data_IF_893069166059
#
_entry.id   IF_893069166059
#
_cell.length_a   1.000
_cell.length_b   1.000
_cell.length_c   1.000
_cell.angle_alpha   90.00
_cell.angle_beta   90.00
_cell.angle_gamma   90.00
#
_symmetry.space_group_name_H-M   'P 1'
#
loop_
_entity.id
_entity.type
_entity.pdbx_description
1 polymer ?
#
# COMPACT_ATOMS: atom_id res chain seq x y z
N UNK A 1 14.79 -29.59 22.22
CA UNK A 1 14.52 -29.75 21.49
C UNK A 1 14.24 -28.50 20.50
N UNK A 2 14.74 -27.68 20.75
CA UNK A 2 14.50 -25.79 20.19
C UNK A 2 15.83 -25.37 19.78
N UNK A 3 16.77 -26.16 19.16
CA UNK A 3 18.18 -25.39 18.60
C UNK A 3 18.24 -26.44 17.45
N UNK A 4 17.17 -27.23 17.15
CA UNK A 4 17.73 -27.95 15.63
C UNK A 4 16.70 -27.59 14.69
N UNK A 5 16.01 -26.31 14.86
CA UNK A 5 14.97 -26.17 13.64
C UNK A 5 16.37 -24.75 12.71
N UNK A 6 17.00 -23.38 13.83
CA UNK A 6 17.50 -23.11 13.51
C UNK A 6 18.59 -22.77 12.31
N UNK A 7 19.20 -24.39 11.85
CA UNK A 7 20.11 -24.54 11.14
C UNK A 7 19.61 -24.93 9.87
N UNK A 8 18.37 -24.78 9.28
CA UNK A 8 18.21 -25.02 7.51
C UNK A 8 17.80 -23.98 7.09
N UNK A 9 17.67 -22.81 7.44
CA UNK A 9 17.19 -21.03 6.54
C UNK A 9 18.30 -20.61 6.29
N UNK A 10 20.31 -21.64 6.34
CA UNK A 10 21.52 -21.27 5.43
C UNK A 10 21.62 -21.77 4.11
N UNK A 11 20.66 -22.45 3.68
CA UNK A 11 20.95 -23.45 2.74
C UNK A 11 20.30 -23.08 1.27
N UNK A 12 19.21 -21.87 1.24
CA UNK A 12 18.00 -21.44 0.33
C UNK A 12 18.02 -19.77 -0.24
N UNK A 13 19.68 -19.51 -0.39
CA UNK A 13 19.85 -18.43 -0.95
C UNK A 13 20.29 -18.56 -2.20
N UNK A 14 19.32 -18.78 -3.29
CA UNK A 14 19.08 -19.24 -4.19
C UNK A 14 17.87 -19.04 -5.34
N UNK A 15 16.77 -18.60 -4.92
CA UNK A 15 15.52 -18.20 -5.75
C UNK A 15 15.35 -16.80 -5.94
N UNK A 16 16.23 -16.30 -6.64
CA UNK A 16 15.16 -14.87 -7.77
C UNK A 16 14.09 -15.23 -7.38
N UNK A 17 13.00 -14.11 -7.69
CA UNK A 17 11.97 -13.90 -8.00
C UNK A 17 11.40 -14.09 -9.44
N UNK A 18 12.60 -14.84 -9.60
CA UNK A 18 12.16 -15.31 -11.50
C UNK A 18 10.72 -16.20 -11.76
N UNK A 19 9.56 -15.54 -11.78
CA UNK A 19 8.40 -16.04 -12.20
C UNK A 19 7.62 -17.18 -11.38
N UNK A 20 6.98 -16.70 -10.62
CA UNK A 20 5.58 -17.26 -10.00
C UNK A 20 4.59 -16.57 -11.60
N UNK A 21 4.24 -17.27 -12.15
CA UNK A 21 2.79 -17.04 -13.24
C UNK A 21 1.82 -17.12 -11.85
N UNK A 22 1.20 -15.94 -11.96
CA UNK A 22 -0.08 -16.41 -10.97
C UNK A 22 -1.19 -17.69 -10.88
N UNK A 23 -1.71 -17.40 -9.87
CA UNK A 23 -2.41 -19.29 -10.38
C UNK A 23 -3.35 -18.99 -11.64
N UNK A 24 -3.61 -19.82 -12.48
CA UNK A 24 -4.42 -19.50 -13.82
C UNK A 24 -5.89 -20.57 -13.47
N UNK A 25 -6.59 -19.72 -12.57
CA UNK A 25 -7.99 -20.60 -12.81
C UNK A 25 -8.57 -19.82 -13.80
N UNK A 26 -8.55 -21.25 -14.99
CA UNK A 26 -9.26 -20.73 -16.41
C UNK A 26 -10.42 -20.33 -16.48
N UNK A 27 -10.76 -19.38 -16.19
CA UNK A 27 -12.38 -18.47 -16.48
C UNK A 27 -11.69 -17.41 -17.62
N UNK A 28 -12.66 -17.84 -18.79
CA UNK A 28 -12.41 -16.95 -20.09
C UNK A 28 -12.46 -15.24 -19.59
N UNK A 29 -11.37 -14.87 -19.93
CA UNK A 29 -11.26 -13.27 -19.94
C UNK A 29 -12.33 -13.07 -21.56
N UNK A 30 -13.64 -12.96 -21.03
CA UNK A 30 -14.44 -12.15 -21.55
C UNK A 30 -14.69 -10.73 -20.60
N UNK A 31 -14.12 -9.75 -21.11
CA UNK A 31 -14.36 -8.53 -20.78
C UNK A 31 -16.09 -8.29 -20.29
N UNK A 32 -16.67 -8.39 -19.51
CA UNK A 32 -18.00 -8.66 -18.83
C UNK A 32 -18.39 -6.81 -19.32
N UNK A 33 -19.12 -6.71 -19.67
CA UNK A 33 -19.70 -5.26 -20.24
C UNK A 33 -20.80 -4.85 -18.91
N UNK A 34 -19.93 -3.77 -17.87
CA UNK A 34 -21.04 -3.47 -16.81
C UNK A 34 -22.29 -3.22 -17.23
N UNK A 35 -23.17 -3.28 -16.47
CA UNK A 35 -24.21 -3.27 -16.22
C UNK A 35 -24.75 -1.72 -16.26
N UNK A 36 -25.66 -0.88 -17.27
CA UNK A 36 -25.89 0.19 -16.98
C UNK A 36 -25.61 0.68 -16.06
N UNK A 37 -25.04 1.97 -15.78
CA UNK A 37 -25.14 2.95 -14.41
C UNK A 37 -24.23 2.28 -13.83
N UNK A 38 -22.97 1.64 -13.93
CA UNK A 38 -21.80 0.35 -13.34
C UNK A 38 -20.40 1.34 -13.82
N UNK A 39 -20.21 2.10 -14.65
CA UNK A 39 -19.08 2.83 -15.61
C UNK A 39 -18.04 3.56 -14.84
N UNK A 40 -16.83 3.07 -14.82
CA UNK A 40 -15.74 4.07 -13.83
C UNK A 40 -15.70 5.39 -14.79
N UNK A 41 -16.00 6.61 -14.15
CA UNK A 41 -15.13 7.77 -14.83
C UNK A 41 -14.33 8.41 -15.24
N UNK A 42 -13.54 7.38 -15.76
CA UNK A 42 -12.15 7.41 -15.97
C UNK A 42 -11.22 8.67 -16.11
N UNK A 43 -12.17 9.28 -17.31
CA UNK A 43 -12.17 10.95 -18.08
C UNK A 43 -12.54 12.08 -16.73
N UNK A 44 -12.84 11.69 -16.24
CA UNK A 44 -13.10 12.98 -14.79
C UNK A 44 -12.27 12.37 -13.83
N UNK A 45 -11.65 11.08 -13.16
CA UNK A 45 -10.63 10.64 -12.47
C UNK A 45 -9.75 11.38 -12.46
N UNK A 46 -8.97 11.28 -14.30
CA UNK A 46 -8.14 12.01 -14.82
C UNK A 46 -7.92 13.04 -14.32
N UNK A 47 -8.79 14.36 -15.53
CA UNK A 47 -9.29 15.34 -14.53
C UNK A 47 -8.76 16.06 -13.17
N UNK A 48 -9.71 15.05 -11.97
CA UNK A 48 -9.32 15.52 -11.38
C UNK A 48 -7.91 15.13 -10.39
N UNK A 49 -7.73 14.19 -10.87
CA UNK A 49 -6.02 13.75 -10.06
C UNK A 49 -5.04 14.74 -11.23
N UNK A 50 -5.43 15.94 -12.14
CA UNK A 50 -4.69 16.59 -12.32
C UNK A 50 -4.55 17.96 -11.52
N UNK A 51 -6.02 18.15 -11.42
CA UNK A 51 -6.00 19.29 -10.69
C UNK A 51 -5.80 19.58 -9.31
N UNK A 52 -5.28 18.19 -9.10
CA UNK A 52 -5.50 18.46 -7.15
C UNK A 52 -4.49 19.73 -6.54
N UNK A 53 -3.92 20.43 -7.26
CA UNK A 53 -2.48 21.22 -6.45
C UNK A 53 -3.27 23.05 -7.09
N UNK A 54 -4.09 23.03 -8.01
CA UNK A 54 -4.31 24.42 -8.74
C UNK A 54 -4.73 25.40 -7.25
N UNK A 55 -5.19 25.01 -6.48
CA UNK A 55 -5.25 26.23 -5.33
C UNK A 55 -4.21 25.81 -4.36
N UNK A 56 -3.14 26.43 -4.59
CA UNK A 56 -1.97 26.55 -3.97
C UNK A 56 -2.01 27.54 -2.63
N UNK A 57 -3.22 28.55 -2.66
CA UNK A 57 -3.08 29.33 -1.90
C UNK A 57 -4.12 29.54 -0.37
N UNK A 58 -5.24 28.19 -1.16
CA UNK A 58 -6.05 27.61 0.40
C UNK A 58 -5.60 27.32 1.44
N UNK A 59 -6.41 27.66 2.48
CA UNK A 59 -5.99 27.03 3.66
C UNK A 59 -5.47 25.24 3.99
N UNK A 60 -6.46 24.83 2.99
CA UNK A 60 -6.32 23.27 2.87
C UNK A 60 -5.07 22.50 2.19
N UNK A 61 -4.90 23.48 1.54
CA UNK A 61 -3.30 23.27 0.55
C UNK A 61 -2.26 23.50 1.95
N UNK A 62 -2.45 24.94 2.79
CA UNK A 62 -1.40 24.81 4.22
C UNK A 62 -1.47 23.59 4.71
N UNK A 63 -2.83 23.42 5.37
CA UNK A 63 -2.44 22.18 6.67
C UNK A 63 -2.53 21.31 5.72
N UNK A 64 -2.34 20.77 4.44
CA UNK A 64 -1.89 19.27 3.91
C UNK A 64 -0.78 19.02 3.81
N UNK A 65 0.45 20.28 4.02
CA UNK A 65 1.69 19.59 4.07
C UNK A 65 2.16 18.56 4.39
N UNK A 66 2.03 18.43 5.62
CA UNK A 66 2.59 17.00 6.53
C UNK A 66 2.40 15.94 5.71
N UNK A 67 1.51 15.75 4.96
CA UNK A 67 0.63 14.24 4.09
C UNK A 67 0.72 14.71 2.37
N UNK A 68 1.80 15.54 2.02
CA UNK A 68 1.87 16.00 1.01
C UNK A 68 2.44 14.72 0.33
N UNK A 69 3.70 14.07 0.74
CA UNK A 69 4.50 13.03 -0.08
C UNK A 69 3.30 11.52 -0.64
N UNK A 70 2.51 11.31 0.76
CA UNK A 70 1.50 10.13 0.59
C UNK A 70 0.47 11.01 -0.27
N UNK A 71 0.04 12.08 -0.80
CA UNK A 71 -0.73 12.78 -1.45
C UNK A 71 -0.27 12.43 -2.85
N UNK A 72 1.49 12.81 -3.42
CA UNK A 72 1.94 12.79 -4.44
C UNK A 72 1.77 11.25 -4.82
N UNK A 73 1.43 10.27 -3.88
CA UNK A 73 2.15 9.27 -4.21
C UNK A 73 0.96 8.48 -5.02
N UNK A 74 0.00 8.51 -3.98
CA UNK A 74 -1.45 8.17 -4.37
C UNK A 74 -2.04 9.21 -5.64
N UNK A 75 -1.61 10.00 -5.98
CA UNK A 75 -2.00 11.40 -7.23
C UNK A 75 -1.45 10.44 -8.47
N UNK A 76 -0.81 10.15 -8.20
CA UNK A 76 0.90 9.28 -9.51
C UNK A 76 0.45 7.88 -9.66
N UNK A 77 0.33 7.21 -8.87
CA UNK A 77 -0.21 6.07 -8.71
C UNK A 77 -1.58 5.78 -9.60
N UNK A 78 -2.72 6.61 -9.09
CA UNK A 78 -3.94 6.34 -9.42
C UNK A 78 -3.75 6.70 -11.04
N UNK A 79 -2.86 8.21 -11.46
CA UNK A 79 -2.35 8.04 -12.93
C UNK A 79 -2.34 6.96 -13.17
N UNK A 80 -0.87 6.37 -12.53
CA UNK A 80 -0.29 5.03 -13.44
C UNK A 80 -1.51 3.88 -13.75
N UNK A 81 -2.49 3.55 -12.65
CA UNK A 81 -3.68 3.30 -12.96
C UNK A 81 -4.11 3.33 -14.02
N UNK A 82 -4.48 4.06 -14.39
CA UNK A 82 -5.02 4.86 -15.55
C UNK A 82 -4.41 4.99 -16.87
N UNK A 83 -2.79 4.51 -16.75
CA UNK A 83 -2.01 4.74 -17.62
C UNK A 83 -1.85 6.24 -18.60
N UNK A 84 -1.91 7.52 -17.35
CA UNK A 84 -1.73 8.24 -17.84
C UNK A 84 -0.50 9.07 -17.38
N UNK A 85 0.00 9.16 -16.23
CA UNK A 85 1.15 9.15 -15.96
C UNK A 85 2.35 9.36 -16.10
N UNK A 86 2.75 9.01 -17.30
CA UNK A 86 3.94 9.30 -18.28
C UNK A 86 3.31 10.24 -19.52
N UNK A 87 1.92 11.07 -19.91
CA UNK A 87 1.54 11.71 -20.68
C UNK A 87 2.11 13.31 -20.57
N UNK A 88 2.39 13.57 -18.99
CA UNK A 88 3.38 14.96 -18.84
C UNK A 88 4.87 14.57 -18.28
N UNK A 89 5.45 15.06 -19.29
CA UNK A 89 6.88 14.73 -18.66
C UNK A 89 7.56 16.08 -17.72
N UNK A 90 6.99 17.25 -18.10
CA UNK A 90 6.92 18.26 -17.64
C UNK A 90 6.61 18.35 -15.77
N UNK A 91 5.38 18.00 -15.48
CA UNK A 91 4.80 17.16 -14.36
C UNK A 91 6.17 16.40 -13.16
N UNK A 92 6.21 15.37 -14.08
CA UNK A 92 7.32 14.11 -13.25
C UNK A 92 8.47 14.75 -13.53
N UNK A 93 8.81 15.91 -14.05
CA UNK A 93 10.37 16.08 -13.66
C UNK A 93 9.90 17.34 -12.47
N UNK A 94 8.90 18.43 -12.15
CA UNK A 94 8.62 18.68 -11.21
C UNK A 94 8.39 18.00 -10.03
N UNK A 95 8.04 16.81 -9.74
CA UNK A 95 7.80 15.40 -8.92
C UNK A 95 8.68 15.19 -8.65
N UNK A 96 9.87 14.54 -9.47
CA UNK A 96 10.72 13.97 -8.53
C UNK A 96 11.99 14.65 -8.25
N UNK A 97 12.39 16.38 -8.73
CA UNK A 97 12.53 17.38 -8.15
C UNK A 97 12.01 17.82 -6.97
N UNK A 98 10.97 17.78 -6.70
CA UNK A 98 10.39 17.94 -5.39
C UNK A 98 10.87 16.81 -4.15
N UNK A 99 10.37 15.74 -4.40
CA UNK A 99 10.87 14.57 -3.91
C UNK A 99 12.31 14.32 -3.54
N UNK A 100 13.20 14.44 -4.51
CA UNK A 100 14.73 14.76 -3.78
C UNK A 100 14.85 16.02 -3.28
N UNK A 101 14.18 17.27 -3.15
CA UNK A 101 14.01 18.19 -1.67
C UNK A 101 13.94 17.74 -0.86
N UNK A 102 12.75 16.95 -0.47
CA UNK A 102 12.01 16.44 0.91
C UNK A 102 13.21 15.62 1.35
N UNK A 103 14.65 15.51 0.88
CA UNK A 103 15.87 14.63 1.59
C UNK A 103 15.98 14.96 3.06
N UNK A 104 16.05 14.41 3.95
CA UNK A 104 16.74 15.34 5.16
C UNK A 104 17.85 16.01 4.93
N UNK A 105 18.32 16.99 5.06
CA UNK A 105 19.63 18.48 4.81
C UNK A 105 20.70 17.93 6.13
N UNK A 106 19.82 16.80 7.14
CA UNK A 106 20.87 16.06 8.18
C UNK A 106 22.06 15.06 8.00
N UNK A 107 21.58 14.54 6.45
CA UNK A 107 22.15 13.51 5.65
C UNK A 107 22.00 12.54 6.49
N UNK A 108 20.80 11.82 6.89
CA UNK A 108 20.56 11.19 7.44
C UNK A 108 19.99 9.84 6.23
N UNK A 109 19.57 10.27 4.98
CA UNK A 109 19.44 9.29 4.16
C UNK A 109 17.91 9.35 4.00
N UNK A 110 17.27 9.72 5.13
CA UNK A 110 15.88 9.52 4.88
C UNK A 110 14.99 10.58 4.26
N UNK A 111 13.57 10.55 3.99
CA UNK A 111 12.90 11.67 3.21
C UNK A 111 11.45 11.83 3.97
N UNK A 112 11.22 13.16 4.69
CA UNK A 112 10.00 14.14 4.94
C UNK A 112 9.40 14.27 3.88
N UNK A 113 8.18 14.32 4.52
CA UNK A 113 6.75 14.41 4.21
C UNK A 113 6.42 15.31 3.24
N UNK A 114 7.23 16.91 3.50
CA UNK A 114 7.23 17.90 2.61
C UNK A 114 8.69 18.35 2.66
N UNK A 115 8.96 19.31 1.69
CA UNK A 115 10.56 20.24 1.42
C UNK A 115 10.68 20.72 3.29
N UNK A 116 11.79 20.47 3.76
CA UNK A 116 12.14 21.00 5.37
C UNK A 116 11.25 20.14 6.20
N UNK A 117 10.53 19.25 6.25
CA UNK A 117 10.15 18.32 7.00
C UNK A 117 11.32 17.49 7.82
N UNK A 118 11.29 17.03 9.20
CA UNK A 118 12.02 15.99 9.51
C UNK A 118 11.43 14.78 8.71
N UNK A 119 12.43 13.83 8.31
CA UNK A 119 12.51 12.37 7.86
C UNK A 119 11.70 11.42 8.53
N UNK A 120 10.93 10.44 7.59
CA UNK A 120 10.18 9.36 8.65
C UNK A 120 10.10 8.30 7.61
N UNK A 121 9.83 7.53 7.96
CA UNK A 121 9.62 5.64 7.45
C UNK A 121 8.38 5.77 6.47
N UNK A 122 7.69 6.51 6.18
CA UNK A 122 6.49 6.26 5.60
C UNK A 122 6.49 7.34 4.34
N UNK A 123 7.28 8.38 4.82
CA UNK A 123 7.50 9.20 3.49
C UNK A 123 8.64 8.68 3.06
N UNK A 124 9.40 8.36 3.51
CA UNK A 124 10.49 7.88 3.00
C UNK A 124 9.87 6.67 1.99
N UNK A 125 9.10 5.52 2.54
CA UNK A 125 8.92 4.70 1.64
C UNK A 125 8.23 5.28 0.18
N UNK A 126 6.90 6.08 0.77
CA UNK A 126 6.17 6.84 -0.76
C UNK A 126 7.42 7.38 -1.73
N UNK A 127 8.25 8.11 -0.80
CA UNK A 127 9.00 8.49 -2.03
C UNK A 127 9.65 7.40 -2.96
N UNK A 128 9.93 6.41 -2.22
CA UNK A 128 10.65 5.53 -2.85
C UNK A 128 9.51 4.77 -3.93
N UNK A 129 8.01 4.58 -3.48
CA UNK A 129 6.80 4.09 -4.49
C UNK A 129 6.62 4.80 -5.64
N UNK A 130 7.15 6.22 -5.47
CA UNK A 130 6.98 7.14 -6.68
C UNK A 130 8.47 7.31 -7.71
N UNK A 131 9.13 7.23 -7.16
CA UNK A 131 10.36 6.83 -7.74
C UNK A 131 10.61 5.50 -8.92
N UNK A 132 9.81 4.01 -8.10
CA UNK A 132 9.53 3.40 -9.24
C UNK A 132 9.07 2.91 -10.06
N UNK A 133 7.28 4.01 -9.78
CA UNK A 133 6.78 3.92 -11.09
C UNK A 133 7.06 4.67 -11.96
N UNK A 134 7.83 6.20 -11.64
CA UNK A 134 8.66 6.59 -12.68
C UNK A 134 9.93 6.18 -12.94
N UNK A 135 10.57 5.15 -12.74
CA UNK A 135 11.73 4.05 -13.14
C UNK A 135 12.87 5.47 -12.91
N UNK A 136 13.26 5.86 -11.84
CA UNK A 136 13.94 6.76 -11.39
C UNK A 136 14.68 6.47 -10.25
N UNK A 137 15.04 5.22 -9.58
CA UNK A 137 15.09 4.81 -8.51
C UNK A 137 17.07 5.06 -8.29
N UNK A 138 17.39 5.18 -9.70
CA UNK A 138 19.18 5.59 -9.61
C UNK A 138 19.09 6.42 -9.36
N UNK A 139 18.73 7.80 -9.29
CA UNK A 139 18.74 8.85 -8.80
C UNK A 139 18.51 8.93 -7.53
N UNK A 140 18.72 7.89 -6.48
CA UNK A 140 18.88 8.27 -4.48
C UNK A 140 19.75 7.23 -4.42
N UNK A 141 19.75 8.14 -3.52
CA UNK A 141 21.03 7.51 -2.55
C UNK A 141 20.45 5.98 -1.49
N UNK A 142 20.74 5.26 -2.28
CA UNK A 142 20.26 3.74 -1.76
C UNK A 142 20.57 3.52 -0.80
N UNK A 143 21.91 3.35 0.14
CA UNK A 143 22.83 3.03 1.15
C UNK A 143 22.23 4.23 2.07
N UNK A 144 22.37 5.94 1.73
CA UNK A 144 21.73 6.55 2.64
C UNK A 144 20.79 5.72 2.95
N UNK A 145 19.60 6.00 2.49
CA UNK A 145 18.38 5.22 2.97
C UNK A 145 18.02 4.10 3.67
N UNK A 146 18.30 3.23 3.34
CA UNK A 146 18.46 1.53 3.66
C UNK A 146 19.41 1.83 4.84
N UNK A 147 20.69 2.85 5.37
CA UNK A 147 21.14 3.29 6.90
C UNK A 147 19.97 3.62 7.47
N UNK A 148 19.07 5.10 7.06
CA UNK A 148 18.43 5.63 7.57
C UNK A 148 17.31 4.40 8.36
N UNK A 149 16.56 3.44 7.49
CA UNK A 149 15.44 2.50 7.72
C UNK A 149 15.90 2.19 8.77
N UNK A 150 17.62 0.96 8.45
CA UNK A 150 18.16 0.58 9.74
C UNK A 150 18.17 1.04 10.86
N UNK A 151 18.76 2.16 11.15
CA UNK A 151 18.80 3.18 11.96
C UNK A 151 17.48 3.32 12.92
N UNK A 152 16.05 3.31 12.35
CA UNK A 152 14.70 2.65 13.21
C UNK A 152 14.78 1.84 13.95
N UNK A 153 15.84 0.37 13.48
CA UNK A 153 14.98 -1.04 14.09
C UNK A 153 15.18 -0.62 15.62
N UNK A 154 14.02 -1.44 16.41
CA UNK A 154 14.64 -1.44 17.52
C UNK A 154 14.93 -2.45 18.05
N UNK A 155 15.43 -2.80 19.54
CA UNK A 155 15.24 -4.22 20.15
C UNK A 155 14.82 -5.54 19.95
N UNK A 156 13.59 -4.83 19.91
CA UNK A 156 12.32 -5.88 20.21
C UNK A 156 11.57 -6.26 19.21
N UNK A 157 12.46 -5.72 17.65
CA UNK A 157 11.86 -5.86 16.00
C UNK A 157 11.39 -5.08 15.47
N UNK A 158 10.83 -4.29 16.01
CA UNK A 158 9.78 -3.13 15.59
C UNK A 158 10.63 -2.36 15.02
N UNK A 159 10.04 -1.29 13.88
CA UNK A 159 10.82 -0.05 13.72
C UNK A 159 9.87 1.08 14.76
N UNK A 160 10.88 2.62 15.00
CA UNK A 160 10.11 3.33 14.79
C UNK A 160 9.49 3.91 14.00
N UNK A 161 8.67 5.31 13.57
CA UNK A 161 8.51 5.83 12.68
C UNK A 161 9.72 7.08 11.92
N UNK A 162 9.82 8.04 13.36
CA UNK A 162 11.07 8.33 13.36
C UNK A 162 11.98 8.37 14.39
N UNK A 163 12.94 9.71 14.74
CA UNK A 163 13.37 9.98 16.12
C UNK A 163 12.67 10.02 17.46
N UNK A 164 11.66 10.48 16.95
CA UNK A 164 10.55 9.94 18.14
C UNK A 164 9.72 9.12 19.04
N UNK A 165 9.95 8.10 18.39
CA UNK A 165 9.64 6.73 18.66
C UNK A 165 8.76 6.19 18.62
N UNK A 166 7.81 6.45 18.49
CA UNK A 166 6.22 5.83 17.92
C UNK A 166 6.33 4.71 17.39
N UNK A 167 5.99 3.72 17.72
CA UNK A 167 6.26 2.02 16.86
C UNK A 167 4.77 1.67 16.89
N UNK A 168 4.44 1.20 15.65
CA UNK A 168 3.78 0.36 15.09
C UNK A 168 3.25 -0.76 13.87
N UNK A 169 2.79 -2.09 13.46
CA UNK A 169 3.03 -2.46 12.11
C UNK A 169 3.12 -2.08 11.37
N UNK A 170 2.84 -0.44 11.17
CA UNK A 170 2.53 0.00 9.43
C UNK A 170 4.33 0.19 9.68
N UNK A 171 5.27 1.22 10.16
CA UNK A 171 6.38 1.25 9.96
C UNK A 171 7.21 0.26 9.86
N UNK A 172 7.28 -1.11 10.26
CA UNK A 172 7.76 -2.59 10.19
C UNK A 172 7.38 -2.58 8.70
N UNK A 173 6.16 -2.72 8.54
CA UNK A 173 5.45 -2.64 6.50
C UNK A 173 6.46 -1.63 5.95
N UNK A 174 6.34 -0.53 6.29
CA UNK A 174 7.55 0.41 5.72
C UNK A 174 8.67 0.10 5.28
N UNK A 175 9.40 -0.50 6.23
CA UNK A 175 10.75 -0.39 6.24
C UNK A 175 11.25 -1.86 5.56
N UNK A 176 10.02 -2.55 5.76
CA UNK A 176 10.57 -4.04 4.91
C UNK A 176 10.09 -3.61 3.86
N UNK A 177 9.02 -3.09 2.87
CA UNK A 177 8.68 -2.82 1.65
C UNK A 177 10.06 -1.82 1.05
N UNK A 178 10.30 -0.86 1.58
CA UNK A 178 11.49 -0.35 1.03
C UNK A 178 12.42 -0.68 0.77
N UNK A 179 12.75 -1.37 1.81
CA UNK A 179 14.36 -2.24 1.74
C UNK A 179 14.33 -3.12 0.96
N UNK A 180 12.96 -4.21 0.44
CA UNK A 180 13.11 -5.35 -0.27
C UNK A 180 13.40 -4.17 -1.66
N UNK A 181 12.23 -3.11 -2.06
CA UNK A 181 12.60 -2.37 -3.29
C UNK A 181 14.64 -1.91 -3.47
N UNK A 182 14.60 -1.02 -1.94
CA UNK A 182 16.32 -1.32 -2.72
C UNK A 182 17.54 -2.69 -2.32
N UNK A 183 16.84 -3.92 -2.31
CA UNK A 183 17.60 -5.13 -2.38
C UNK A 183 18.35 -4.90 -0.94
N UNK A 184 17.97 -4.55 0.00
CA UNK A 184 18.95 -4.18 1.51
C UNK A 184 18.04 -4.77 2.41
N UNK A 185 17.71 -5.88 2.66
CA UNK A 185 17.09 -6.67 3.52
C UNK A 185 17.54 -6.92 4.98
N UNK A 186 19.11 -7.38 4.74
CA UNK A 186 20.35 -7.51 5.03
C UNK A 186 21.02 -6.94 6.02
N UNK A 187 19.80 -5.41 5.91
CA UNK A 187 20.71 -4.27 6.93
C UNK A 187 19.71 -4.20 8.13
N UNK A 188 18.46 -4.88 8.28
CA UNK A 188 18.13 -5.34 9.34
C UNK A 188 18.14 -6.60 9.85
N UNK A 189 17.34 -7.02 11.25
CA UNK A 189 16.98 -8.24 11.72
C UNK A 189 15.98 -8.30 11.29
N UNK A 190 15.54 -9.27 10.27
CA UNK A 190 14.31 -9.70 10.07
C UNK A 190 13.43 -10.61 10.87
N UNK A 191 14.07 -11.49 11.56
CA UNK A 191 13.80 -12.87 12.05
C UNK A 191 13.19 -11.23 13.59
N UNK A 192 14.32 -10.74 13.88
CA UNK A 192 13.46 -9.78 15.21
C UNK A 192 12.12 -9.02 14.78
N UNK A 193 12.11 -8.85 13.61
CA UNK A 193 10.85 -8.29 12.96
C UNK A 193 9.59 -9.54 13.04
N UNK A 194 9.72 -10.80 12.42
CA UNK A 194 9.01 -11.43 12.60
C UNK A 194 8.14 -11.97 14.09
N UNK A 195 9.56 -12.01 14.54
CA UNK A 195 9.10 -12.25 16.46
C UNK A 195 8.09 -11.10 17.15
N UNK A 196 8.18 -10.04 16.95
CA UNK A 196 7.64 -8.85 16.59
C UNK A 196 6.30 -8.63 16.29
N UNK A 197 6.20 -8.94 14.87
CA UNK A 197 5.17 -9.04 14.15
C UNK A 197 3.90 -9.92 14.62
N UNK A 198 4.50 -11.38 14.81
CA UNK A 198 3.57 -12.55 15.48
C UNK A 198 2.98 -11.96 16.75
N UNK A 199 3.95 -11.46 17.60
CA UNK A 199 3.19 -10.78 18.92
C UNK A 199 2.08 -9.69 18.49
N UNK A 200 1.54 -9.26 17.48
CA UNK A 200 0.85 -8.15 17.47
C UNK A 200 -0.62 -9.07 16.30
N UNK A 201 -0.52 -10.24 16.40
CA UNK A 201 -1.15 -11.18 16.21
C UNK A 201 -2.45 -11.45 17.30
N UNK A 202 -3.65 -11.23 17.28
CA UNK A 202 -4.70 -11.76 18.31
C UNK A 202 -5.62 -13.25 18.25
N UNK A 203 -5.84 -13.67 18.91
CA UNK A 203 -6.48 -14.30 19.03
C UNK A 203 -8.18 -14.85 17.84
N UNK A 204 -8.55 -13.60 16.95
CA UNK A 204 -9.37 -13.74 15.94
C UNK A 204 -8.23 -13.72 14.96
N UNK A 205 -7.23 -14.51 14.93
CA UNK A 205 -5.84 -14.19 13.72
C UNK A 205 -5.50 -13.24 13.01
N UNK A 206 -6.52 -11.96 13.10
CA UNK A 206 -5.89 -10.78 12.66
C UNK A 206 -4.63 -9.79 13.52
N UNK A 207 -4.22 -8.76 13.16
CA UNK A 207 -3.13 -7.65 14.08
C UNK A 207 -3.85 -6.72 14.10
N UNK A 208 -3.31 -5.73 15.66
CA UNK A 208 -3.29 -4.79 16.12
C UNK A 208 -2.35 -3.99 15.28
N UNK A 209 -2.17 -2.73 15.92
CA UNK A 209 -0.78 -1.83 15.52
C UNK A 209 0.03 -2.25 16.13
N UNK A 210 0.09 -2.54 17.81
CA UNK A 210 1.21 -3.00 18.73
C UNK A 210 0.65 -4.10 19.28
N UNK A 211 1.03 -5.36 20.08
CA UNK A 211 0.78 -6.45 21.11
C UNK A 211 -0.25 -5.93 21.84
N UNK A 212 -1.23 -6.60 21.43
CA UNK A 212 -2.50 -6.87 22.44
C UNK A 212 -3.42 -5.49 21.82
N UNK A 213 -3.72 -4.67 20.82
CA UNK A 213 -4.55 -3.58 20.53
C UNK A 213 -5.45 -4.42 19.76
N UNK A 214 -6.79 -3.73 19.50
CA UNK A 214 -7.49 -4.31 19.00
C UNK A 214 -7.21 -4.71 17.55
N UNK A 215 -7.57 -5.95 16.87
CA UNK A 215 -7.46 -6.17 15.60
C UNK A 215 -8.23 -5.05 14.51
N UNK A 216 -7.48 -4.55 13.60
CA UNK A 216 -7.81 -3.05 12.65
C UNK A 216 -7.21 -3.81 11.14
N UNK A 217 -8.24 -3.77 10.24
CA UNK A 217 -8.11 -3.82 8.52
C UNK A 217 -6.55 -3.34 8.42
N UNK A 218 -6.50 -2.23 8.35
CA UNK A 218 -4.59 -1.48 8.07
C UNK A 218 -4.00 -2.12 8.50
N UNK A 219 -3.88 -2.34 10.09
CA UNK A 219 -2.66 -3.04 10.74
C UNK A 219 -2.67 -4.22 10.20
N UNK A 220 -3.71 -4.97 9.91
CA UNK A 220 -3.68 -6.38 9.10
C UNK A 220 -3.44 -6.50 8.21
N UNK A 221 -3.45 -5.70 6.71
CA UNK A 221 -2.82 -5.62 5.90
C UNK A 221 -1.39 -5.35 5.83
N UNK A 222 -1.10 -4.27 6.79
CA UNK A 222 0.95 -4.26 7.03
C UNK A 222 1.37 -5.11 7.39
N UNK A 223 0.35 -5.99 8.14
CA UNK A 223 1.05 -7.73 8.74
C UNK A 223 1.32 -8.67 7.81
N UNK A 224 0.36 -8.61 6.53
CA UNK A 224 0.43 -9.78 6.22
C UNK A 224 0.89 -9.16 4.61
N UNK A 225 1.42 -8.53 4.43
CA UNK A 225 2.19 -7.67 3.38
C UNK A 225 3.68 -7.86 3.81
N UNK A 226 4.18 -7.26 5.14
CA UNK A 226 5.45 -7.90 5.32
C UNK A 226 5.82 -9.07 5.57
N UNK A 227 4.77 -10.22 6.42
CA UNK A 227 5.11 -11.48 5.80
C UNK A 227 5.48 -11.79 4.43
N UNK A 228 4.66 -11.36 3.60
CA UNK A 228 4.72 -11.80 2.20
C UNK A 228 6.08 -11.20 1.57
N UNK A 229 6.58 -10.51 1.76
CA UNK A 229 7.70 -9.36 1.44
C UNK A 229 9.33 -10.69 2.18
N UNK A 230 8.90 -11.66 3.04
CA UNK A 230 9.87 -12.12 3.56
C UNK A 230 9.83 -13.61 3.49
N UNK A 231 8.97 -14.04 2.71
CA UNK A 231 8.22 -15.43 2.46
C UNK A 231 8.03 -16.41 3.84
N UNK A 232 7.31 -15.47 4.85
CA UNK A 232 6.98 -15.84 5.96
C UNK A 232 5.28 -16.17 6.35
N UNK A 233 4.65 -16.12 5.56
CA UNK A 233 3.56 -16.53 5.43
C UNK A 233 2.60 -17.75 5.72
N UNK A 234 3.86 -18.69 5.84
CA UNK A 234 3.24 -20.24 6.57
C UNK A 234 3.70 -20.31 8.08
N UNK A 235 3.59 -18.81 8.90
CA UNK A 235 4.11 -18.18 10.38
C UNK A 235 2.73 -18.36 10.83
N UNK A 236 1.11 -17.92 9.67
CA UNK A 236 0.21 -17.70 10.61
C UNK A 236 -0.84 -18.36 10.42
N UNK A 237 -1.90 -19.10 10.39
CA UNK A 237 -3.33 -19.70 10.28
C UNK A 237 -3.87 -18.79 8.84
N UNK A 238 -3.21 -18.95 7.66
CA UNK A 238 -4.00 -18.34 6.74
C UNK A 238 -5.66 -18.11 6.55
N UNK A 239 -6.00 -19.39 7.05
CA UNK A 239 -7.51 -19.83 6.59
C UNK A 239 -8.37 -18.70 7.60
N UNK A 240 -8.12 -18.92 8.82
CA UNK A 240 -8.71 -18.03 10.30
C UNK A 240 -8.22 -16.61 9.86
N UNK A 241 -6.88 -16.08 9.22
CA UNK A 241 -6.61 -14.75 9.13
C UNK A 241 -7.94 -14.22 7.70
N UNK A 242 -8.29 -15.43 6.92
CA UNK A 242 -8.41 -14.84 5.59
C UNK A 242 -10.23 -15.17 5.86
N UNK A 243 -10.77 -15.56 6.89
CA UNK A 243 -11.97 -15.40 7.56
C UNK A 243 -12.34 -14.02 8.28
N UNK A 244 -11.31 -13.51 9.22
CA UNK A 244 -11.20 -12.75 9.62
C UNK A 244 -11.82 -11.52 8.43
N UNK A 245 -10.86 -11.48 7.29
CA UNK A 245 -10.92 -10.28 6.62
C UNK A 245 -11.89 -10.20 5.89
N UNK A 246 -12.67 -11.94 5.32
CA UNK A 246 -13.72 -11.74 4.33
C UNK A 246 -14.90 -11.31 5.01
N UNK A 247 -15.45 -11.66 6.19
CA UNK A 247 -16.11 -11.12 7.44
C UNK A 247 -16.52 -9.63 7.83
N UNK A 248 -15.68 -8.48 7.38
CA UNK A 248 -15.50 -7.63 6.99
C UNK A 248 -15.98 -7.08 5.93
N UNK A 249 -17.02 -7.44 4.98
CA UNK A 249 -17.61 -7.08 3.70
C UNK A 249 -19.18 -7.38 4.28
N UNK A 250 -19.37 -5.82 4.32
CA UNK A 250 -20.78 -6.04 4.66
C UNK A 250 -21.99 -6.03 4.17
N UNK A 251 -23.12 -5.63 4.45
CA UNK A 251 -24.35 -6.05 3.07
C UNK A 251 -24.25 -4.94 1.50
N UNK A 252 -23.86 -3.78 2.18
CA UNK A 252 -23.86 -2.66 1.37
C UNK A 252 -22.50 -2.92 0.33
N UNK A 253 -21.96 -4.14 -0.11
CA UNK A 253 -20.62 -4.88 -0.64
C UNK A 253 -19.30 -4.06 -0.01
N UNK A 254 -19.18 -3.00 0.26
CA UNK A 254 -17.83 -2.62 1.39
C UNK A 254 -17.46 -3.00 2.30
N UNK A 255 -16.41 -3.12 2.69
CA UNK A 255 -16.02 -3.08 3.70
C UNK A 255 -15.54 -2.54 4.95
N UNK A 256 -15.90 -3.04 6.04
CA UNK A 256 -14.97 -1.91 7.24
C UNK A 256 -13.60 -2.61 7.80
N UNK A 257 -13.04 -1.30 8.69
CA UNK A 257 -12.12 -1.67 9.36
C UNK A 257 -11.67 -2.81 10.76
N UNK A 258 -13.37 -2.65 11.33
CA UNK A 258 -12.91 -3.27 12.45
C UNK A 258 -14.96 -3.83 12.60
N UNK A 259 -14.84 -4.99 13.35
CA UNK A 259 -16.55 -5.24 13.44
C UNK A 259 -17.22 -3.94 14.23
N UNK A 260 -18.52 -4.02 13.44
CA UNK A 260 -19.47 -3.01 14.24
C UNK A 260 -18.96 -1.58 13.38
N UNK A 261 -18.15 -1.25 12.49
CA UNK A 261 -17.72 -0.49 11.71
C UNK A 261 -18.54 -0.12 10.71
N UNK A 262 -18.68 1.40 10.47
CA UNK A 262 -19.44 1.69 8.86
C UNK A 262 -18.37 0.96 7.67
N UNK A 263 -19.03 0.58 6.55
CA UNK A 263 -17.96 0.10 5.48
C UNK A 263 -17.09 1.72 5.27
N UNK A 264 -16.01 1.58 4.40
CA UNK A 264 -15.23 2.40 4.00
C UNK A 264 -14.15 2.20 2.37
N UNK A 265 -14.19 2.83 1.44
CA UNK A 265 -13.33 2.32 0.12
C UNK A 265 -12.38 2.12 0.38
N UNK A 266 -11.45 2.92 1.12
CA UNK A 266 -10.48 2.24 1.14
C UNK A 266 -9.78 0.83 1.97
N UNK A 267 -10.65 0.30 2.47
CA UNK A 267 -10.40 -0.89 2.82
C UNK A 267 -10.82 -1.94 1.30
N UNK A 268 -11.35 -1.64 0.13
CA UNK A 268 -11.21 -2.34 -0.96
C UNK A 268 -9.81 -2.37 -1.24
N UNK A 269 -9.23 -1.71 -0.81
CA UNK A 269 -7.51 -2.11 -1.02
C UNK A 269 -7.08 -2.85 -0.05
N UNK A 270 -7.08 -2.16 1.26
CA UNK A 270 -6.46 -2.88 2.45
C UNK A 270 -6.91 -4.32 2.59
N UNK A 271 -8.09 -4.78 2.53
CA UNK A 271 -8.87 -5.91 2.75
C UNK A 271 -8.51 -7.52 1.42
N UNK A 272 -8.81 -6.78 0.52
CA UNK A 272 -8.78 -6.93 -0.89
C UNK A 272 -7.41 -7.67 -1.24
N UNK A 273 -6.14 -6.83 -0.65
CA UNK A 273 -5.11 -7.20 -1.13
C UNK A 273 -4.03 -8.09 -0.30
N UNK A 274 -4.60 -7.81 1.10
CA UNK A 274 -4.37 -8.67 2.14
C UNK A 274 -4.72 -10.09 1.60
N UNK A 275 -5.94 -10.62 1.43
CA UNK A 275 -6.95 -11.46 0.80
C UNK A 275 -6.01 -11.82 -0.50
N UNK A 276 -5.88 -11.16 -1.18
CA UNK A 276 -5.07 -11.87 -2.47
C UNK A 276 -3.62 -12.04 -2.21
N UNK A 277 -2.84 -11.65 -1.54
CA UNK A 277 -1.71 -11.99 -1.20
C UNK A 277 -1.82 -13.71 -0.15
N UNK A 278 -2.76 -13.97 0.56
CA UNK A 278 -2.99 -15.36 1.00
C UNK A 278 -4.05 -16.46 0.33
N UNK A 279 -3.82 -16.11 -1.14
CA UNK A 279 -5.02 -16.63 -1.74
C UNK A 279 -6.09 -16.98 -1.67
N UNK A 280 -7.22 -16.04 -1.09
CA UNK A 280 -8.26 -16.12 -0.32
C UNK A 280 -9.26 -15.00 -1.13
N UNK A 281 -8.77 -14.28 -1.86
CA UNK A 281 -9.59 -13.34 -2.42
C UNK A 281 -10.84 -13.58 -3.39
N UNK A 282 -11.00 -14.97 -3.28
CA UNK A 282 -12.39 -15.47 -4.10
C UNK A 282 -13.37 -15.89 -2.88
N UNK A 283 -13.27 -15.31 -1.54
CA UNK A 283 -13.99 -15.59 -0.35
C UNK A 283 -14.98 -14.66 -0.44
N UNK A 284 -14.79 -13.60 -0.88
CA UNK A 284 -15.72 -12.37 -0.90
C UNK A 284 -16.78 -12.15 -2.26
N UNK A 285 -17.62 -11.10 -2.37
CA UNK A 285 -18.63 -10.81 -2.83
C UNK A 285 -17.76 -9.92 -4.01
N UNK A 286 -16.71 -10.09 -5.15
CA UNK A 286 -15.95 -8.88 -5.85
C UNK A 286 -16.98 -8.02 -6.51
N UNK A 287 -18.16 -8.73 -6.73
CA UNK A 287 -19.34 -7.97 -7.72
C UNK A 287 -19.57 -6.48 -6.85
N UNK A 288 -20.29 -7.27 -5.33
CA UNK A 288 -20.49 -5.91 -4.78
C UNK A 288 -19.47 -5.34 -4.07
N UNK A 289 -18.17 -5.66 -4.40
CA UNK A 289 -17.62 -4.56 -3.87
C UNK A 289 -17.02 -3.47 -5.09
N UNK A 290 -16.91 -4.02 -6.02
CA UNK A 290 -16.84 -3.04 -7.49
C UNK A 290 -18.09 -2.37 -7.37
N UNK A 291 -19.40 -2.72 -7.33
CA UNK A 291 -20.35 -1.61 -7.07
C UNK A 291 -20.46 -0.58 -6.16
N UNK A 292 -20.01 -0.86 -4.74
CA UNK A 292 -19.53 0.23 -3.75
C UNK A 292 -18.94 0.61 -4.11
N UNK A 293 -17.73 0.71 -4.41
CA UNK A 293 -16.53 1.76 -5.28
C UNK A 293 -17.13 2.63 -5.81
N UNK A 294 -17.59 2.19 -7.61
CA UNK A 294 -18.21 3.19 -7.96
C UNK A 294 -19.33 3.47 -7.72
N UNK A 295 -19.78 3.85 -6.68
CA UNK A 295 -21.12 4.29 -6.23
C UNK A 295 -20.56 5.28 -5.38
N UNK A 296 -19.21 5.13 -4.71
CA UNK A 296 -18.25 6.35 -4.12
C UNK A 296 -17.86 7.63 -5.23
N UNK A 297 -17.91 7.35 -6.42
CA UNK A 297 -17.35 8.20 -7.30
C UNK A 297 -18.21 9.65 -7.61
N UNK A 298 -17.41 10.33 -7.65
CA UNK A 298 -17.88 11.63 -8.18
C UNK A 298 -18.58 11.93 -9.71
N UNK A 299 -19.99 11.94 -9.90
CA UNK A 299 -19.78 12.15 -11.13
C UNK A 299 -20.13 13.80 -11.55
N UNK A 300 -19.57 14.40 -10.80
CA UNK A 300 -19.59 15.76 -11.56
C UNK A 300 -17.74 16.23 -12.05
N UNK A 301 -16.99 16.29 -10.64
CA UNK A 301 -16.15 16.42 -10.47
C UNK A 301 -14.81 15.31 -10.82
N UNK A 302 -15.21 14.39 -10.76
CA UNK A 302 -14.13 13.28 -10.38
C UNK A 302 -14.03 13.08 -8.83
N UNK A 303 -12.92 11.71 -8.90
CA UNK A 303 -12.39 11.32 -7.80
C UNK A 303 -13.45 10.12 -7.33
N UNK A 304 -12.48 9.90 -5.78
CA UNK A 304 -13.95 8.93 -5.41
C UNK A 304 -13.48 9.23 -3.57
N UNK A 305 -15.24 9.05 -3.06
CA UNK A 305 -14.66 9.57 -1.52
C UNK A 305 -14.78 7.78 -0.82
N UNK A 306 -14.83 8.08 0.37
CA UNK A 306 -14.56 7.09 1.56
C UNK A 306 -16.02 6.38 1.22
N UNK A 307 -16.95 6.75 1.15
CA UNK A 307 -18.31 6.40 1.07
C UNK A 307 -19.33 7.16 -0.08
N UNK A 308 -20.46 6.34 -0.65
CA UNK A 308 -21.68 7.18 -1.46
C UNK A 308 -22.22 8.26 -0.73
N UNK A 309 -21.54 9.71 -1.88
CA UNK A 309 -22.32 11.15 -1.22
C UNK A 309 -21.36 11.95 -0.28
N UNK A 310 -20.52 10.63 -0.10
CA UNK A 310 -18.73 12.13 0.85
C UNK A 310 -18.52 12.89 -0.31
N UNK A 311 -17.48 13.78 -0.20
CA UNK A 311 -16.35 14.33 -0.72
C UNK A 311 -15.45 13.80 -1.12
N UNK A 312 -14.63 13.62 -2.66
CA UNK A 312 -14.09 12.77 -2.79
C UNK A 312 -12.60 13.65 -2.23
N UNK A 313 -11.05 12.57 -2.00
CA UNK A 313 -10.10 12.98 -2.01
C UNK A 313 -8.84 11.64 -2.50
N UNK A 314 -7.45 11.98 -2.64
CA UNK A 314 -7.18 11.42 -3.74
C UNK A 314 -6.65 9.90 -2.88
N UNK A 315 -6.50 10.28 -1.83
CA UNK A 315 -6.18 8.66 -0.82
C UNK A 315 -7.48 7.71 -1.11
N UNK A 316 -8.44 8.25 -0.99
CA UNK A 316 -9.98 7.10 -1.84
C UNK A 316 -9.79 6.70 -3.02
N UNK A 317 -9.70 7.88 -3.71
CA UNK A 317 -9.28 7.88 -5.07
C UNK A 317 -8.86 6.85 -5.84
N UNK A 318 -7.06 7.19 -4.60
CA UNK A 318 -6.05 5.40 -5.24
C UNK A 318 -6.56 4.43 -5.14
N UNK A 319 -7.40 4.47 -3.99
CA UNK A 319 -7.25 3.01 -2.60
C UNK A 319 -8.99 2.58 -3.94
N UNK A 320 -9.49 2.96 -4.43
CA UNK A 320 -10.88 2.76 -4.66
C UNK A 320 -10.19 1.95 -6.48
N UNK A 321 -9.91 3.10 -7.22
CA UNK A 321 -9.12 2.35 -8.69
C UNK A 321 -8.22 1.65 -8.18
N UNK A 322 -7.05 1.42 -7.24
CA UNK A 322 -6.21 0.11 -7.10
C UNK A 322 -7.40 -1.26 -6.40
N UNK A 323 -8.43 -1.63 -6.07
CA UNK A 323 -9.72 -2.40 -5.48
C UNK A 323 -10.21 -2.75 -6.95
N UNK A 324 -10.64 -2.02 -8.05
CA UNK A 324 -11.19 -2.56 -9.60
C UNK A 324 -10.52 -2.76 -10.13
N UNK A 325 -8.84 -2.33 -10.04
CA UNK A 325 -7.46 -3.29 -11.08
C UNK A 325 -7.49 -4.49 -10.44
N UNK A 326 -7.58 -4.70 -9.39
CA UNK A 326 -7.49 -5.59 -8.61
C UNK A 326 -8.63 -6.97 -8.64
N UNK A 327 -9.67 -6.31 -8.58
CA UNK A 327 -11.16 -6.72 -8.94
C UNK A 327 -10.96 -7.24 -10.56
N UNK A 328 -10.35 -6.69 -11.50
CA UNK A 328 -10.06 -6.44 -13.06
C UNK A 328 -11.72 -6.31 -13.50
N UNK A 329 -12.61 -4.93 -12.70
CA UNK A 329 -13.74 -4.56 -12.86
C UNK A 329 -13.70 -3.35 -13.63
N UNK A 330 -12.60 -3.07 -13.99
CA UNK A 330 -12.56 -1.55 -14.63
C UNK A 330 -11.44 -1.64 -15.69
N UNK A 331 -11.58 -0.73 -16.46
CA UNK A 331 -10.15 -0.85 -17.47
C UNK A 331 -9.30 0.16 -16.44
N UNK A 332 -8.46 -0.74 -16.33
CA UNK A 332 -7.18 -0.03 -15.32
C UNK A 332 -5.45 -0.93 -15.78
N UNK A 333 -4.47 -0.60 -15.98
CA UNK A 333 -3.38 -0.85 -15.07
C UNK A 333 -3.82 -2.24 -14.56
N UNK A 334 -3.18 -3.35 -14.31
CA UNK A 334 -3.12 -4.09 -12.84
C UNK A 334 -1.60 -3.84 -12.19
N UNK A 335 -2.39 -4.20 -10.61
CA UNK A 335 -1.49 -3.60 -9.85
C UNK A 335 -1.10 -4.97 -8.67
N UNK A 336 0.16 -4.93 -8.58
CA UNK A 336 0.55 -5.78 -7.56
C UNK A 336 -0.10 -5.59 -5.97
N UNK A 337 -0.36 -6.69 -5.50
CA UNK A 337 -1.12 -6.77 -4.15
C UNK A 337 -0.52 -6.61 -3.09
N UNK A 338 0.92 -6.82 -3.02
CA UNK A 338 2.00 -6.08 -2.52
C UNK A 338 2.47 -5.07 -2.20
N UNK A 339 2.88 -4.53 -3.17
CA UNK A 339 3.88 -3.47 -3.42
C UNK A 339 2.42 -2.10 -3.70
N UNK A 340 1.28 -2.46 -3.90
CA UNK A 340 0.64 -1.17 -4.47
C UNK A 340 1.05 -0.54 -5.63
N UNK A 341 1.83 -1.03 -6.66
CA UNK A 341 2.50 -0.38 -7.74
C UNK A 341 1.82 -1.11 -9.04
N UNK A 342 2.08 -0.26 -9.95
CA UNK A 342 1.65 -1.54 -11.73
C UNK A 342 2.57 -2.54 -11.31
N UNK A 343 1.74 -3.47 -12.00
CA UNK A 343 3.15 -5.15 -12.46
C UNK A 343 3.89 -4.68 -13.31
N UNK A 344 3.89 -4.33 -13.98
CA UNK A 344 5.16 -3.90 -15.21
C UNK A 344 6.36 -2.79 -14.03
N UNK A 345 6.12 -2.20 -13.05
CA UNK A 345 6.37 -1.69 -12.46
C UNK A 345 7.72 -2.71 -11.74
N UNK A 346 7.03 -3.68 -10.87
CA UNK A 346 7.63 -4.87 -9.85
C UNK A 346 8.44 -5.25 -10.86
N UNK A 347 9.73 -5.49 -10.63
CA UNK A 347 10.90 -6.18 -11.91
C UNK A 347 11.74 -7.55 -10.92
#
# INVERSE_FOLDING_TARGET
>A
MAQAILAQTRLGRDRRLDGQRPPCGSASAAQRVPRRGMALLREKHDHYLRHLDDDKESLDYMMSEHLRMGGVYWGVSALALLRRHEEDAGRREEIVDWILRCRDPGNSGGFGPNAGHDPDITATHYALLVLSVYNVLDLLDAEGVARFIASLQRPEGCFSGDRWGEVDVRFTYCALSALTILDALDRVDVDACMRWLLRCQNYDGAFGPVPRAESHAAYTFCAVQALALVDALDAVDLDRLGWWLCERQTPSGGFNGRPEKAPDVCYSWWILSALATIDRAHWIDGEKLAEFIIAAQDEEGGGIADRPGDVPDVFHTFFGLAGLSLLRQADLALIHPVYAMPMDVVR
#
